data_IF_040362279698
#
_entry.id   IF_040362279698
#
_cell.length_a   1.000
_cell.length_b   1.000
_cell.length_c   1.000
_cell.angle_alpha   90.00
_cell.angle_beta   90.00
_cell.angle_gamma   90.00
#
_symmetry.space_group_name_H-M   'P 1'
#
loop_
_entity.id
_entity.type
_entity.pdbx_description
1 polymer ?
#
# COMPACT_ATOMS: atom_id res chain seq x y z
N UNK A 1 16.36 -6.49 -16.53
CA UNK A 1 15.98 -5.98 -15.73
C UNK A 1 14.80 -6.29 -15.30
N UNK A 2 14.45 -6.90 -14.27
CA UNK A 2 13.05 -8.00 -14.01
C UNK A 2 12.52 -7.08 -13.04
N UNK A 3 11.66 -6.74 -13.09
CA UNK A 3 10.64 -6.14 -12.30
C UNK A 3 10.06 -7.23 -11.22
N UNK A 4 9.49 -6.73 -9.53
CA UNK A 4 8.99 -7.53 -8.97
C UNK A 4 7.64 -7.26 -8.79
N UNK A 5 7.55 -8.80 -9.07
CA UNK A 5 5.76 -8.64 -8.82
C UNK A 5 5.07 -9.26 -7.68
N UNK A 6 4.60 -8.34 -6.84
CA UNK A 6 4.08 -8.13 -5.87
C UNK A 6 2.35 -9.52 -6.17
N UNK A 7 2.18 -10.29 -4.73
CA UNK A 7 0.37 -10.71 -4.65
C UNK A 7 -0.22 -9.69 -4.70
N UNK A 8 -1.16 -10.11 -4.86
CA UNK A 8 -2.57 -9.01 -4.40
C UNK A 8 -2.04 -8.78 -2.68
N UNK A 9 -2.28 -9.70 -1.98
CA UNK A 9 -1.79 -9.94 -0.76
C UNK A 9 -0.73 -9.06 -0.28
N UNK A 10 0.52 -8.98 -0.55
CA UNK A 10 1.62 -8.28 -0.58
C UNK A 10 1.22 -7.16 -0.99
N UNK A 11 0.98 -6.42 -2.04
CA UNK A 11 0.44 -4.89 -2.05
C UNK A 11 -0.33 -4.52 -1.22
N UNK A 12 -1.08 -5.48 -0.43
CA UNK A 12 -2.18 -5.25 0.55
C UNK A 12 -1.73 -4.60 1.87
N UNK A 13 -0.63 -5.43 2.16
CA UNK A 13 0.48 -5.55 3.41
C UNK A 13 1.15 -4.36 3.21
N UNK A 14 2.25 -3.89 1.94
CA UNK A 14 2.89 -2.90 1.75
C UNK A 14 1.50 -1.50 2.16
N UNK A 15 0.69 -1.63 1.39
CA UNK A 15 -0.08 -0.21 2.15
C UNK A 15 -0.62 -0.05 2.96
N UNK A 16 -0.88 -1.44 4.06
CA UNK A 16 -1.25 -0.68 5.58
C UNK A 16 -0.12 -0.44 6.07
N UNK A 17 1.00 -1.03 5.70
CA UNK A 17 2.26 -0.65 6.61
C UNK A 17 3.24 0.82 6.32
N UNK A 18 2.69 1.21 4.77
CA UNK A 18 3.61 2.26 4.53
C UNK A 18 2.86 3.58 4.49
N UNK A 19 1.74 3.59 4.42
CA UNK A 19 1.08 4.30 4.11
C UNK A 19 0.82 5.05 5.34
N UNK A 20 0.41 5.00 6.69
CA UNK A 20 0.52 5.39 7.72
C UNK A 20 1.44 6.21 8.09
N UNK A 21 2.85 5.81 7.48
CA UNK A 21 4.44 6.47 7.45
C UNK A 21 4.56 7.15 6.01
N UNK A 22 3.57 7.61 5.57
CA UNK A 22 4.09 8.19 4.08
C UNK A 22 4.61 9.60 4.30
N UNK A 23 4.57 10.55 5.39
CA UNK A 23 5.19 11.66 5.69
C UNK A 23 6.42 11.19 5.80
N UNK A 24 7.03 10.62 6.47
CA UNK A 24 8.11 9.81 7.06
C UNK A 24 9.01 8.89 5.87
N UNK A 25 8.69 8.53 5.14
CA UNK A 25 9.09 7.56 3.55
C UNK A 25 10.45 8.36 3.21
N UNK A 26 11.37 7.76 2.60
CA UNK A 26 12.31 8.08 2.08
C UNK A 26 11.55 7.94 0.76
N UNK A 27 12.32 8.85 -0.42
CA UNK A 27 11.78 9.15 -1.66
C UNK A 27 11.85 8.03 -2.33
N UNK A 28 12.33 6.24 -2.28
CA UNK A 28 12.38 5.39 -3.28
C UNK A 28 11.23 4.93 -2.70
N UNK A 29 11.00 5.22 -0.93
CA UNK A 29 9.12 4.17 -0.78
C UNK A 29 7.78 4.90 -1.00
N UNK A 30 8.40 6.31 -0.50
CA UNK A 30 7.47 7.09 -1.67
C UNK A 30 7.05 6.57 -3.04
N UNK A 31 7.56 6.57 -3.46
CA UNK A 31 7.29 5.99 -5.14
C UNK A 31 6.71 4.40 -5.06
N UNK A 32 7.35 3.44 -4.24
CA UNK A 32 6.63 1.90 -3.86
C UNK A 32 5.15 2.82 -3.64
N UNK A 33 5.10 2.93 -2.67
CA UNK A 33 3.59 3.66 -1.86
C UNK A 33 2.46 4.32 -3.47
N UNK A 34 3.22 4.87 -4.00
CA UNK A 34 2.37 5.12 -5.16
C UNK A 34 1.88 4.16 -5.59
N UNK A 35 2.98 3.71 -6.18
CA UNK A 35 2.78 2.40 -7.40
C UNK A 35 1.36 1.63 -6.45
N UNK A 36 1.63 1.22 -5.20
CA UNK A 36 1.42 0.27 -4.28
C UNK A 36 -0.70 0.61 -4.67
N UNK A 37 -0.64 1.95 -4.06
CA UNK A 37 -1.98 2.65 -3.90
C UNK A 37 -2.66 2.49 -5.69
N UNK A 38 -1.88 2.76 -6.62
CA UNK A 38 -2.54 2.70 -8.11
C UNK A 38 -2.94 1.53 -8.63
N UNK A 39 -2.55 0.42 -8.49
CA UNK A 39 -2.77 -0.64 -8.17
C UNK A 39 -3.62 -1.08 -7.52
N UNK A 40 -3.79 -0.88 -5.92
CA UNK A 40 -4.99 -1.40 -5.15
C UNK A 40 -6.13 -0.72 -5.49
N UNK A 41 -6.24 0.48 -6.30
CA UNK A 41 -7.31 1.80 -6.53
C UNK A 41 -7.57 1.14 -8.00
N UNK A 42 -7.18 0.43 -8.64
CA UNK A 42 -7.22 -0.13 -10.05
C UNK A 42 -8.08 -1.32 -10.02
N UNK A 43 -7.99 -2.10 -8.66
CA UNK A 43 -8.38 -3.51 -8.59
C UNK A 43 -9.63 -3.08 -7.39
N UNK A 44 -9.40 -2.77 -6.15
CA UNK A 44 -10.10 -2.67 -4.89
C UNK A 44 -11.48 -1.64 -5.29
N UNK A 45 -12.30 -2.06 -4.67
CA UNK A 45 -13.60 -0.61 -4.12
C UNK A 45 -12.84 0.40 -3.32
N UNK A 46 -13.95 1.40 -3.12
CA UNK A 46 -13.39 1.72 -1.96
C UNK A 46 -13.66 1.77 -0.37
N UNK A 47 -14.76 1.05 -0.42
CA UNK A 47 -15.08 -0.42 0.76
C UNK A 47 -13.87 -0.66 1.21
N UNK A 48 -13.55 -1.53 0.06
CA UNK A 48 -12.23 -2.64 0.17
C UNK A 48 -10.89 -1.68 0.95
N UNK A 49 -10.77 -0.54 0.09
CA UNK A 49 -9.54 0.08 0.39
C UNK A 49 -9.48 0.91 1.66
N UNK A 50 -11.04 1.23 1.95
CA UNK A 50 -11.05 1.67 3.73
C UNK A 50 -11.02 0.55 4.77
N UNK A 51 -11.55 -0.27 4.46
CA UNK A 51 -11.11 -1.88 4.83
C UNK A 51 -9.63 -1.95 5.66
N UNK A 52 -9.02 -2.06 4.31
CA UNK A 52 -7.22 -1.84 4.99
C UNK A 52 -7.15 -0.61 5.54
N UNK A 53 -7.24 0.50 5.61
CA UNK A 53 -7.48 1.60 6.38
C UNK A 53 -7.30 1.79 7.62
N UNK A 54 -8.36 0.54 7.74
CA UNK A 54 -9.07 0.55 9.13
C UNK A 54 -7.66 -0.38 9.50
N UNK A 55 -7.05 -1.10 9.40
CA UNK A 55 -6.13 -1.89 9.62
C UNK A 55 -4.83 -1.23 10.04
N UNK A 56 -4.80 0.38 9.82
CA UNK A 56 -3.64 1.39 10.14
C UNK A 56 -3.47 0.87 11.43
N UNK A 57 -4.38 1.67 12.72
CA UNK A 57 -4.46 1.16 13.78
C UNK A 57 -3.80 0.10 14.66
N UNK A 58 -4.36 -1.21 13.84
CA UNK A 58 -3.81 -2.21 14.44
C UNK A 58 -2.69 -2.72 14.40
N UNK A 59 -1.76 -2.20 13.43
CA UNK A 59 -0.86 -2.66 13.24
C UNK A 59 0.78 -2.19 14.01
N UNK A 60 0.47 -1.84 15.21
CA UNK A 60 1.31 -1.66 16.40
C UNK A 60 1.62 -3.07 17.19
#
# INVERSE_FOLDING_TARGET
>A
MTGVVLTDREQEELYVLLKPREDTLPEPLEEVLRKVEKALFQRLTIEQIEALAARFDQGR
#
